data_IF_546723015746
#
_entry.id   IF_546723015746
#
_cell.length_a   1.000
_cell.length_b   1.000
_cell.length_c   1.000
_cell.angle_alpha   90.00
_cell.angle_beta   90.00
_cell.angle_gamma   90.00
#
_symmetry.space_group_name_H-M   'P 1'
#
loop_
_entity.id
_entity.type
_entity.pdbx_description
1 polymer ?
#
# COMPACT_ATOMS: atom_id res chain seq x y z
N UNK A 1 11.69 8.63 -12.40
CA UNK A 1 10.68 8.82 -11.79
C UNK A 1 8.96 8.67 -12.38
N UNK A 2 8.60 9.21 -13.03
CA UNK A 2 7.02 9.17 -13.76
C UNK A 2 6.63 7.89 -14.26
N UNK A 3 7.63 6.72 -14.66
CA UNK A 3 7.10 5.28 -15.12
C UNK A 3 6.91 4.12 -13.28
N UNK A 4 7.40 4.70 -12.62
CA UNK A 4 7.19 3.72 -11.59
C UNK A 4 6.16 4.03 -10.86
N UNK A 5 5.62 5.26 -10.77
CA UNK A 5 4.74 5.85 -9.99
C UNK A 5 3.30 4.97 -10.98
N UNK A 6 3.25 5.22 -12.19
CA UNK A 6 1.84 4.53 -13.25
C UNK A 6 2.07 3.08 -12.56
N UNK A 7 2.93 2.57 -12.71
CA UNK A 7 3.40 0.63 -12.43
C UNK A 7 2.89 0.15 -10.79
N UNK A 8 3.17 1.26 -10.04
CA UNK A 8 2.17 0.75 -8.54
C UNK A 8 0.83 1.74 -8.85
N UNK A 9 0.38 2.47 -9.56
CA UNK A 9 -0.99 2.56 -9.65
C UNK A 9 -1.75 1.50 -10.20
N UNK A 10 -1.08 1.11 -11.36
CA UNK A 10 -1.80 -0.37 -11.58
C UNK A 10 -1.57 -1.44 -11.16
N UNK A 11 -1.06 -1.59 -10.68
CA UNK A 11 -0.63 -2.88 -9.79
C UNK A 11 -1.41 -2.75 -8.33
N UNK A 12 -1.88 -1.47 -7.38
CA UNK A 12 -3.04 -1.15 -6.55
C UNK A 12 -4.13 -1.26 -7.34
N UNK A 13 -5.02 -1.74 -8.30
CA UNK A 13 -6.17 -1.53 -8.28
C UNK A 13 -6.95 -3.18 -7.65
N UNK A 14 -6.42 -4.17 -8.14
CA UNK A 14 -6.66 -5.08 -7.17
C UNK A 14 -5.86 -6.31 -6.65
N UNK A 15 -4.30 -5.75 -5.99
CA UNK A 15 -3.35 -6.64 -5.55
C UNK A 15 -3.94 -8.09 -5.03
N UNK A 16 -3.71 -9.14 -5.64
CA UNK A 16 -4.06 -10.80 -4.79
C UNK A 16 -3.45 -10.49 -3.58
N UNK A 17 -3.37 -11.56 -2.93
CA UNK A 17 -3.01 -11.40 -0.78
C UNK A 17 -1.71 -11.06 -0.94
N UNK A 18 -0.73 -11.71 -1.80
CA UNK A 18 1.06 -11.74 -2.25
C UNK A 18 0.97 -10.44 -2.92
N UNK A 19 0.83 -9.76 -3.92
CA UNK A 19 1.14 -8.48 -4.25
C UNK A 19 1.12 -7.55 -2.91
N UNK A 20 -0.33 -7.47 -2.25
CA UNK A 20 -0.15 -6.87 -0.90
C UNK A 20 0.72 -7.25 -0.05
N UNK A 21 1.42 -8.21 0.25
CA UNK A 21 2.25 -8.15 1.18
C UNK A 21 3.57 -7.27 0.78
N UNK A 22 3.87 -7.67 -0.42
CA UNK A 22 5.29 -7.29 -1.37
C UNK A 22 5.36 -5.66 -1.17
N UNK A 23 3.50 -5.27 -1.73
CA UNK A 23 3.29 -3.74 -1.22
C UNK A 23 3.63 -3.38 0.01
N UNK A 24 3.34 -3.91 1.34
CA UNK A 24 3.66 -3.76 2.20
C UNK A 24 5.02 -3.70 2.39
N UNK A 25 5.69 -4.18 2.23
CA UNK A 25 7.24 -4.41 2.47
C UNK A 25 7.79 -3.42 1.49
N UNK A 26 7.90 -3.71 0.26
CA UNK A 26 8.25 -2.30 -0.63
C UNK A 26 8.11 -0.67 0.30
N UNK A 27 6.67 -0.72 0.90
CA UNK A 27 6.30 0.61 1.55
C UNK A 27 7.35 1.26 3.05
N UNK A 28 7.14 0.12 3.51
CA UNK A 28 7.98 0.10 4.76
C UNK A 28 10.21 0.09 4.61
N UNK A 29 10.36 -0.26 3.61
CA UNK A 29 11.53 0.08 3.28
C UNK A 29 11.64 1.37 3.06
N UNK A 30 10.70 2.18 2.05
CA UNK A 30 10.39 3.40 1.87
C UNK A 30 10.40 4.39 2.90
N UNK A 31 9.53 3.68 4.28
CA UNK A 31 9.47 4.73 5.63
C UNK A 31 10.81 4.96 6.03
N UNK A 32 11.81 3.36 5.96
CA UNK A 32 13.20 3.33 6.47
C UNK A 32 13.89 4.43 5.69
N UNK A 33 13.93 4.33 4.67
CA UNK A 33 14.35 5.52 3.59
C UNK A 33 14.19 6.52 4.29
N UNK A 34 12.98 6.75 3.80
CA UNK A 34 12.62 8.62 3.93
C UNK A 34 13.14 8.77 5.50
N UNK A 35 12.54 8.06 6.57
CA UNK A 35 13.47 8.20 7.86
C UNK A 35 15.35 8.82 7.77
N UNK A 36 15.73 7.76 7.33
CA UNK A 36 17.16 7.96 7.06
C UNK A 36 17.44 9.08 6.54
N UNK A 37 17.21 9.63 5.14
CA UNK A 37 16.94 10.61 4.44
C UNK A 37 16.55 12.15 4.98
N UNK A 38 15.61 11.89 5.93
CA UNK A 38 15.30 13.17 6.41
C UNK A 38 13.88 13.65 5.59
N UNK A 39 13.72 12.90 4.63
CA UNK A 39 12.16 13.56 3.65
C UNK A 39 11.29 14.09 5.05
N UNK A 40 10.40 15.32 4.86
CA UNK A 40 9.47 15.63 5.38
C UNK A 40 8.49 14.58 6.12
N UNK A 41 8.37 14.81 7.46
CA UNK A 41 7.17 14.17 8.06
C UNK A 41 6.07 13.57 7.28
N UNK A 42 5.09 15.06 6.73
CA UNK A 42 3.98 14.75 6.08
C UNK A 42 4.37 13.65 4.64
N UNK A 43 5.30 13.36 4.58
CA UNK A 43 5.36 12.08 3.50
C UNK A 43 5.75 10.97 3.88
N UNK A 44 6.45 11.09 5.35
CA UNK A 44 6.83 9.69 5.71
C UNK A 44 4.79 9.24 6.27
N UNK A 45 4.19 9.85 6.84
CA UNK A 45 2.61 9.92 7.72
C UNK A 45 2.17 9.21 6.38
N UNK A 46 2.03 10.01 5.06
CA UNK A 46 0.98 9.24 4.14
C UNK A 46 1.70 8.08 3.72
N UNK A 47 3.09 7.61 3.61
CA UNK A 47 3.28 6.10 3.14
C UNK A 47 3.02 5.39 4.65
N UNK A 48 3.08 5.83 5.77
CA UNK A 48 2.29 4.76 7.25
C UNK A 48 0.65 5.15 6.32
N UNK A 49 0.57 5.74 6.45
CA UNK A 49 -1.07 6.09 5.97
C UNK A 49 -1.75 4.79 5.13
N UNK A 50 -1.02 4.76 4.02
CA UNK A 50 -0.80 3.81 2.67
C UNK A 50 -0.73 2.32 3.07
N UNK A 51 0.58 2.03 3.94
CA UNK A 51 0.49 0.56 4.74
C UNK A 51 -0.68 0.55 5.49
N UNK A 52 -1.06 1.11 6.36
CA UNK A 52 -2.04 0.80 6.81
C UNK A 52 -3.37 0.60 5.98
N UNK A 53 -3.74 1.23 5.59
CA UNK A 53 -4.79 0.86 4.58
C UNK A 53 -4.68 -0.30 3.93
N UNK A 54 -3.44 -0.25 3.33
CA UNK A 54 -3.63 -1.68 2.26
C UNK A 54 -3.34 -3.34 3.38
N UNK A 55 -2.77 -2.81 4.71
CA UNK A 55 -2.93 -3.83 5.53
C UNK A 55 -4.41 -4.47 6.32
N UNK A 56 -5.19 -3.41 6.59
CA UNK A 56 -6.98 -2.97 6.84
C UNK A 56 -7.28 -3.71 5.83
N UNK A 57 -7.28 -3.25 4.19
CA UNK A 57 -7.59 -4.13 3.12
C UNK A 57 -7.31 -5.46 2.66
N UNK A 58 -5.97 -5.81 3.38
CA UNK A 58 -5.29 -7.42 3.06
C UNK A 58 -6.30 -7.89 4.25
N UNK A 59 -6.83 -7.13 5.26
CA UNK A 59 -7.80 -8.20 6.85
C UNK A 59 -9.06 -8.45 6.21
N UNK A 60 -9.46 -7.27 5.46
CA UNK A 60 -11.13 -7.57 5.16
C UNK A 60 -11.02 -7.35 3.55
N UNK A 61 -10.59 -8.65 3.27
CA UNK A 61 -11.16 -8.66 1.78
C UNK A 61 -12.76 -9.01 1.58
N UNK A 62 -13.18 -7.76 1.17
CA UNK A 62 -14.59 -7.35 0.93
C UNK A 62 -15.05 -8.65 0.12
N UNK A 63 -15.42 -9.42 0.99
CA UNK A 63 -16.72 -10.72 0.62
C UNK A 63 -17.54 -9.20 0.37
N UNK A 64 -18.26 -9.87 -1.38
CA UNK A 64 -19.59 -9.38 -1.65
C UNK A 64 -19.96 -10.57 -1.11
N UNK A 65 -20.66 -9.90 0.01
CA UNK A 65 -22.27 -10.54 1.21
C UNK A 65 -23.00 -11.04 -0.35
N UNK A 66 -23.59 -12.60 -0.63
CA UNK A 66 -24.20 -12.62 -1.25
C UNK A 66 -25.43 -12.38 -0.88
N UNK A 67 -26.33 -11.52 -1.86
CA UNK A 67 -28.01 -11.04 -1.70
C UNK A 67 -28.20 -12.02 -1.45
N UNK A 68 -28.77 -12.37 -0.29
CA UNK A 68 -30.08 -13.63 -0.30
C UNK A 68 -31.58 -13.20 -0.89
N UNK A 69 -31.70 -14.18 -1.75
CA UNK A 69 -32.90 -14.26 -2.54
C UNK A 69 -33.73 -15.27 -2.65
#
# INVERSE_FOLDING_TARGET
>A
MRKLIGTIVRMSQRPGLQERGQLIDQLTELESEGLAQGVPWRTVEAIRATRLKLRVEGLMPRTPLPRGH
#
